data_IF_864614518707
#
_entry.id   IF_864614518707
#
_cell.length_a   1.000
_cell.length_b   1.000
_cell.length_c   1.000
_cell.angle_alpha   90.00
_cell.angle_beta   90.00
_cell.angle_gamma   90.00
#
_symmetry.space_group_name_H-M   'P 1'
#
loop_
_entity.id
_entity.type
_entity.pdbx_description
1 polymer ?
#
# COMPACT_ATOMS: atom_id res chain seq x y z
N UNK A 1 -41.38 20.41 15.63
CA UNK A 1 -40.60 20.74 14.58
C UNK A 1 -39.12 20.37 15.03
N UNK A 2 -38.27 19.84 14.68
CA UNK A 2 -37.02 19.38 15.52
C UNK A 2 -35.97 20.35 14.87
N UNK A 3 -35.47 21.04 15.62
CA UNK A 3 -34.15 22.23 15.08
C UNK A 3 -33.28 21.20 14.23
N UNK A 4 -32.87 21.57 12.93
CA UNK A 4 -32.30 20.77 12.57
C UNK A 4 -30.36 21.13 13.58
N UNK A 5 -29.75 20.27 13.82
CA UNK A 5 -28.65 19.97 14.79
C UNK A 5 -27.56 21.35 13.98
N UNK A 6 -26.21 22.18 14.52
CA UNK A 6 -26.04 23.14 14.11
C UNK A 6 -24.48 22.82 13.38
N UNK A 7 -24.63 21.59 13.60
CA UNK A 7 -23.44 20.80 12.27
C UNK A 7 -24.03 20.55 10.95
N UNK A 8 -25.14 20.46 11.13
CA UNK A 8 -26.37 20.16 9.97
C UNK A 8 -26.82 21.41 8.94
N UNK A 9 -26.95 22.80 9.56
CA UNK A 9 -26.71 23.82 9.20
C UNK A 9 -25.55 24.01 8.90
N UNK A 10 -24.56 24.18 9.00
CA UNK A 10 -23.14 24.42 8.96
C UNK A 10 -22.48 23.39 7.85
N UNK A 11 -23.03 22.01 7.29
CA UNK A 11 -23.18 21.04 6.39
C UNK A 11 -23.78 21.77 5.12
N UNK A 12 -25.21 22.29 5.61
CA UNK A 12 -25.91 22.89 4.33
C UNK A 12 -25.33 23.76 3.73
N UNK A 13 -25.03 24.69 4.60
CA UNK A 13 -23.87 26.15 4.81
C UNK A 13 -22.86 25.68 3.19
N UNK A 14 -22.02 24.70 3.85
CA UNK A 14 -21.05 24.33 2.52
C UNK A 14 -21.41 23.83 1.53
N UNK A 15 -22.73 22.82 1.41
CA UNK A 15 -23.02 22.46 -0.05
C UNK A 15 -23.57 23.54 -0.73
N UNK A 16 -23.78 24.73 -0.37
CA UNK A 16 -24.28 26.26 -0.85
C UNK A 16 -23.68 26.61 -1.38
N UNK A 17 -22.32 26.80 -0.61
CA UNK A 17 -21.03 27.69 -1.13
C UNK A 17 -20.29 27.01 -2.49
N UNK A 18 -20.29 26.14 -2.10
CA UNK A 18 -19.52 25.01 -3.13
C UNK A 18 -20.33 24.98 -4.91
N UNK A 19 -21.90 25.01 -4.24
CA UNK A 19 -22.84 24.74 -5.73
C UNK A 19 -22.24 26.33 -5.93
N UNK A 20 -22.38 27.14 -5.58
CA UNK A 20 -22.22 28.58 -6.17
C UNK A 20 -20.81 28.96 -6.52
N UNK A 21 -19.99 28.36 -6.05
CA UNK A 21 -18.56 28.14 -6.64
C UNK A 21 -18.35 27.91 -7.92
N UNK A 22 -18.98 26.82 -8.33
CA UNK A 22 -19.20 25.78 -9.64
C UNK A 22 -19.87 25.95 -10.63
N UNK A 23 -21.30 27.16 -10.06
CA UNK A 23 -21.89 27.91 -10.69
C UNK A 23 -21.35 29.17 -11.58
N UNK A 24 -20.46 29.94 -10.66
CA UNK A 24 -19.45 30.84 -10.85
C UNK A 24 -18.36 30.42 -11.81
N UNK A 25 -17.98 29.42 -11.60
CA UNK A 25 -17.05 28.72 -12.40
C UNK A 25 -17.66 28.19 -13.72
N UNK A 26 -18.65 28.08 -14.12
CA UNK A 26 -19.76 27.24 -15.31
C UNK A 26 -19.29 25.90 -15.68
N UNK A 27 -19.01 25.08 -14.31
CA UNK A 27 -19.09 23.73 -14.55
C UNK A 27 -21.04 23.50 -13.92
N UNK A 28 -22.15 23.58 -14.72
CA UNK A 28 -23.17 23.15 -14.27
C UNK A 28 -22.91 21.43 -14.34
N UNK A 29 -23.24 21.00 -13.16
CA UNK A 29 -23.73 19.48 -13.17
C UNK A 29 -23.52 18.72 -14.14
N UNK A 30 -22.63 17.54 -14.56
CA UNK A 30 -23.29 16.77 -15.55
C UNK A 30 -24.26 16.21 -15.12
N UNK A 31 -25.61 16.44 -16.40
CA UNK A 31 -26.47 15.43 -16.47
C UNK A 31 -26.58 14.52 -15.82
N UNK A 32 -27.87 13.70 -15.20
CA UNK A 32 -28.07 12.35 -14.34
C UNK A 32 -27.78 11.68 -16.05
N UNK A 33 -27.13 10.94 -16.50
CA UNK A 33 -26.84 9.96 -17.34
C UNK A 33 -28.38 9.52 -17.87
N UNK A 34 -28.42 9.45 -19.48
CA UNK A 34 -29.62 9.08 -20.26
C UNK A 34 -29.96 7.72 -19.50
N UNK A 35 -31.23 7.58 -19.41
CA UNK A 35 -31.96 5.99 -19.42
C UNK A 35 -31.67 5.74 -20.88
N UNK A 36 -31.01 4.87 -20.61
CA UNK A 36 -31.38 3.96 -22.06
C UNK A 36 -32.65 2.97 -22.30
N UNK A 37 -32.85 3.25 -22.97
CA UNK A 37 -34.43 2.76 -23.82
C UNK A 37 -34.65 1.54 -24.04
N UNK A 38 -34.60 0.28 -23.32
CA UNK A 38 -34.63 -0.72 -23.21
C UNK A 38 -36.03 -1.12 -24.72
N UNK A 39 -34.91 -1.25 -25.83
CA UNK A 39 -35.67 -2.20 -27.04
C UNK A 39 -35.64 -3.70 -26.63
N UNK A 40 -36.99 -4.15 -27.16
CA UNK A 40 -37.70 -5.62 -27.21
C UNK A 40 -36.80 -6.33 -28.23
N UNK A 41 -36.76 -7.74 -27.87
CA UNK A 41 -35.73 -8.66 -28.75
C UNK A 41 -36.44 -9.08 -29.83
N UNK A 42 -35.80 -8.23 -31.04
CA UNK A 42 -36.39 -8.84 -32.48
C UNK A 42 -35.77 -10.79 -32.57
N UNK A 43 -36.30 -11.61 -33.09
CA UNK A 43 -36.22 -13.34 -33.02
C UNK A 43 -35.09 -13.47 -34.32
N UNK A 44 -35.15 -14.97 -34.75
CA UNK A 44 -33.85 -15.27 -35.89
C UNK A 44 -32.30 -15.61 -35.82
N UNK A 45 -32.41 -16.15 -35.94
CA UNK A 45 -31.75 -17.68 -36.63
C UNK A 45 -31.05 -18.60 -35.96
N UNK A 46 -31.43 -20.02 -35.72
CA UNK A 46 -30.84 -20.99 -35.59
C UNK A 46 -29.72 -21.34 -36.61
N UNK A 47 -28.54 -21.99 -36.62
CA UNK A 47 -28.12 -22.78 -37.64
C UNK A 47 -26.76 -23.70 -36.62
N UNK A 48 -27.13 -24.69 -36.81
CA UNK A 48 -26.31 -25.89 -35.68
C UNK A 48 -25.34 -26.77 -36.36
N UNK A 49 -24.30 -27.12 -35.72
CA UNK A 49 -23.45 -28.59 -35.46
C UNK A 49 -22.31 -28.30 -36.85
N UNK A 50 -20.82 -28.59 -36.49
CA UNK A 50 -19.94 -29.76 -36.05
C UNK A 50 -18.83 -28.80 -35.88
N UNK A 51 -17.66 -29.39 -34.94
CA UNK A 51 -17.61 -30.97 -34.42
C UNK A 51 -16.67 -30.81 -33.10
N UNK A 52 -16.68 -32.21 -32.52
CA UNK A 52 -16.09 -32.22 -31.17
C UNK A 52 -14.26 -32.26 -31.07
N UNK A 53 -13.54 -31.78 -29.87
CA UNK A 53 -12.52 -32.50 -29.56
C UNK A 53 -12.78 -32.42 -27.89
N UNK A 54 -12.95 -32.91 -27.03
CA UNK A 54 -12.56 -32.83 -25.81
C UNK A 54 -11.07 -32.80 -25.75
N UNK A 55 -10.56 -31.92 -25.03
CA UNK A 55 -9.41 -32.48 -23.79
C UNK A 55 -9.86 -32.65 -22.31
N UNK A 56 -9.38 -33.55 -21.67
CA UNK A 56 -9.74 -33.77 -20.50
C UNK A 56 -8.11 -32.84 -19.94
N UNK A 57 -8.36 -31.81 -19.51
CA UNK A 57 -6.90 -31.04 -18.67
C UNK A 57 -7.23 -31.89 -16.76
N UNK A 58 -6.25 -31.89 -16.78
CA UNK A 58 -6.18 -32.43 -15.37
C UNK A 58 -6.25 -31.47 -13.90
N UNK A 59 -6.08 -31.59 -12.62
CA UNK A 59 -6.23 -31.51 -11.84
C UNK A 59 -4.29 -30.84 -11.47
N UNK A 60 -4.07 -30.09 -12.10
CA UNK A 60 -2.63 -29.30 -11.32
C UNK A 60 -3.10 -27.51 -10.81
N UNK A 61 -2.50 -27.78 -9.88
CA UNK A 61 -1.83 -26.78 -8.62
C UNK A 61 -1.38 -25.63 -9.31
N UNK A 62 -2.78 -24.66 -8.70
CA UNK A 62 -2.73 -23.51 -8.96
C UNK A 62 -1.59 -22.59 -8.17
N UNK A 63 -0.10 -22.26 -8.68
CA UNK A 63 0.33 -21.59 -8.07
C UNK A 63 0.81 -20.34 -9.73
N UNK A 64 0.95 -18.85 -9.53
CA UNK A 64 0.71 -18.22 -10.80
C UNK A 64 2.28 -17.71 -11.14
N UNK A 65 2.62 -18.94 -12.56
CA UNK A 65 3.42 -18.88 -13.12
C UNK A 65 3.80 -17.44 -13.27
N UNK A 66 5.32 -16.73 -12.79
CA UNK A 66 6.10 -15.70 -13.55
C UNK A 66 6.94 -16.21 -14.99
N UNK A 67 6.44 -14.76 -15.54
CA UNK A 67 7.11 -15.20 -16.80
C UNK A 67 8.55 -14.44 -16.60
N UNK A 68 9.46 -15.32 -16.48
CA UNK A 68 11.43 -15.43 -16.47
C UNK A 68 11.33 -14.78 -17.83
N UNK A 69 12.37 -13.71 -17.59
CA UNK A 69 12.78 -12.96 -18.53
C UNK A 69 14.43 -13.39 -18.11
N UNK A 70 15.44 -14.30 -18.41
CA UNK A 70 16.56 -14.35 -18.80
C UNK A 70 17.71 -15.08 -19.56
N UNK A 71 17.68 -14.68 -20.76
CA UNK A 71 18.78 -15.26 -21.13
C UNK A 71 20.00 -13.85 -21.56
N UNK A 72 21.23 -14.71 -20.36
CA UNK A 72 22.16 -13.62 -20.56
C UNK A 72 23.04 -14.75 -20.63
N UNK A 73 23.75 -14.04 -22.23
CA UNK A 73 25.25 -14.90 -22.61
C UNK A 73 26.19 -13.77 -22.61
N UNK A 74 27.05 -14.17 -21.83
CA UNK A 74 28.26 -13.36 -21.47
C UNK A 74 29.00 -12.93 -22.99
N UNK A 75 29.50 -11.35 -22.60
CA UNK A 75 30.91 -10.67 -22.87
C UNK A 75 31.57 -9.93 -22.29
N UNK A 76 32.77 -10.52 -21.46
CA UNK A 76 33.35 -9.25 -20.89
C UNK A 76 34.13 -7.97 -21.55
N UNK A 77 34.04 -6.26 -21.36
CA UNK A 77 35.19 -5.61 -21.17
C UNK A 77 34.45 -4.91 -20.32
N UNK A 78 35.15 -4.41 -19.92
CA UNK A 78 35.83 -2.68 -19.17
C UNK A 78 35.03 -1.35 -19.75
N UNK A 79 34.63 -0.90 -18.89
CA UNK A 79 34.31 0.63 -19.31
C UNK A 79 33.44 1.64 -18.20
N UNK A 80 34.52 2.27 -17.62
CA UNK A 80 33.49 3.54 -16.75
C UNK A 80 32.31 4.14 -17.32
N UNK A 81 31.37 4.84 -15.90
CA UNK A 81 30.34 5.57 -16.23
C UNK A 81 29.14 5.50 -16.94
N UNK A 82 28.09 5.40 -15.70
CA UNK A 82 27.01 6.16 -15.86
C UNK A 82 26.09 5.54 -14.84
N UNK A 83 25.62 5.99 -13.78
CA UNK A 83 24.45 5.11 -13.36
C UNK A 83 22.93 6.58 -13.96
N UNK A 84 22.35 4.92 -14.52
CA UNK A 84 20.79 5.24 -14.67
C UNK A 84 20.25 5.58 -13.58
N UNK A 85 19.93 7.44 -13.82
CA UNK A 85 18.48 7.69 -13.20
C UNK A 85 17.43 6.27 -13.49
N UNK A 86 17.07 5.72 -12.32
CA UNK A 86 15.45 5.08 -12.79
C UNK A 86 14.53 6.16 -12.21
N UNK A 87 13.81 6.57 -13.37
CA UNK A 87 12.48 7.75 -13.14
C UNK A 87 11.79 6.48 -12.17
N UNK A 88 11.43 7.66 -10.07
CA UNK A 88 10.48 7.03 -9.60
C UNK A 88 8.89 7.20 -10.16
N UNK A 89 8.59 6.57 -10.73
CA UNK A 89 7.05 6.60 -10.89
C UNK A 89 6.31 5.12 -11.27
N UNK A 90 6.30 4.97 -9.12
CA UNK A 90 6.12 3.76 -9.06
C UNK A 90 4.81 4.49 -7.46
N UNK A 91 4.29 5.77 -7.79
CA UNK A 91 2.73 5.58 -6.81
C UNK A 91 1.70 5.03 -7.96
N UNK A 92 1.62 3.90 -7.92
CA UNK A 92 0.75 3.46 -8.70
C UNK A 92 -0.32 3.84 -7.60
N UNK A 93 -0.67 5.09 -7.58
CA UNK A 93 -2.74 5.10 -7.39
C UNK A 93 -3.26 3.65 -8.60
N UNK A 94 -3.55 2.80 -7.75
CA UNK A 94 -4.18 1.53 -8.69
C UNK A 94 -5.89 1.98 -8.38
N UNK A 95 -6.22 3.45 -8.75
CA UNK A 95 -7.75 3.25 -8.87
C UNK A 95 -8.06 2.04 -10.66
N UNK A 96 -8.18 1.37 -9.90
CA UNK A 96 -8.63 0.49 -10.69
C UNK A 96 -9.86 1.02 -11.47
N UNK A 97 -10.01 0.57 -13.08
CA UNK A 97 -11.33 1.36 -13.82
C UNK A 97 -11.83 -0.31 -13.58
N UNK A 98 -12.41 -0.30 -12.70
CA UNK A 98 -13.73 -1.67 -12.87
C UNK A 98 -14.36 -1.89 -14.18
N UNK A 99 -13.89 -2.53 -15.13
CA UNK A 99 -14.61 -3.05 -16.02
C UNK A 99 -15.04 -3.67 -15.31
N UNK A 100 -16.57 -4.11 -15.67
CA UNK A 100 -17.91 -3.91 -14.96
C UNK A 100 -18.20 -5.74 -14.86
N UNK A 101 -17.83 -6.46 -15.59
CA UNK A 101 -17.77 -7.89 -15.58
C UNK A 101 -17.25 -8.94 -15.35
N UNK A 102 -18.21 -9.25 -13.82
CA UNK A 102 -17.86 -9.65 -12.42
C UNK A 102 -17.37 -8.87 -11.83
N UNK A 103 -18.50 -8.87 -10.84
CA UNK A 103 -18.36 -8.13 -9.41
C UNK A 103 -17.74 -9.20 -8.33
N UNK A 104 -16.61 -9.70 -8.31
CA UNK A 104 -15.59 -10.05 -7.53
C UNK A 104 -16.48 -10.19 -5.76
N UNK A 105 -17.32 -10.45 -5.73
CA UNK A 105 -17.72 -10.44 -4.22
C UNK A 105 -16.30 -10.93 -3.30
N UNK A 106 -16.25 -9.96 -2.66
CA UNK A 106 -14.72 -10.14 -1.52
C UNK A 106 -15.25 -10.59 -0.38
N UNK A 107 -14.18 -11.47 -0.59
CA UNK A 107 -14.57 -12.60 0.70
C UNK A 107 -13.82 -12.41 2.11
N UNK A 108 -14.31 -12.56 3.27
CA UNK A 108 -13.99 -12.56 4.07
C UNK A 108 -12.35 -13.12 4.82
N UNK A 109 -11.23 -13.07 5.38
CA UNK A 109 -10.09 -13.68 5.69
C UNK A 109 -10.50 -15.51 6.11
N UNK A 110 -11.67 -15.07 6.90
CA UNK A 110 -11.81 -16.73 7.74
C UNK A 110 -12.58 -17.99 6.53
N UNK A 111 -13.70 -17.30 6.13
CA UNK A 111 -13.85 -17.70 4.51
C UNK A 111 -12.82 -17.98 3.46
N UNK A 112 -11.98 -17.33 3.40
CA UNK A 112 -10.84 -17.69 2.66
C UNK A 112 -10.00 -19.17 3.04
N UNK A 113 -9.91 -19.08 4.03
CA UNK A 113 -8.79 -19.98 4.93
C UNK A 113 -9.54 -21.04 4.82
N UNK A 114 -10.85 -21.26 5.17
CA UNK A 114 -11.62 -22.54 5.26
C UNK A 114 -11.66 -22.76 3.82
N UNK A 115 -11.82 -21.76 2.42
CA UNK A 115 -12.02 -22.55 1.40
C UNK A 115 -10.54 -23.25 0.58
N UNK A 116 -9.43 -22.54 1.63
CA UNK A 116 -8.53 -23.25 0.96
C UNK A 116 -7.33 -24.45 1.91
N UNK A 117 -8.22 -24.55 3.19
CA UNK A 117 -7.82 -25.01 3.95
C UNK A 117 -6.66 -25.27 4.98
N UNK A 118 -6.50 -23.67 4.85
CA UNK A 118 -5.27 -23.05 5.73
C UNK A 118 -5.61 -22.98 6.80
N UNK A 119 -4.73 -22.91 7.68
CA UNK A 119 -4.59 -22.83 8.98
C UNK A 119 -4.68 -21.17 9.03
N UNK A 120 -5.79 -20.55 10.10
CA UNK A 120 -6.14 -19.05 10.41
C UNK A 120 -5.13 -18.51 11.52
N UNK A 121 -4.38 -17.47 10.51
CA UNK A 121 -3.30 -16.99 11.70
C UNK A 121 -3.97 -15.98 12.58
N UNK A 122 -2.99 -15.46 13.76
CA UNK A 122 -3.29 -14.43 14.40
C UNK A 122 -3.94 -13.50 13.95
N UNK A 123 -4.83 -13.05 14.84
CA UNK A 123 -5.79 -11.67 14.54
C UNK A 123 -4.62 -10.09 15.24
N UNK A 124 -4.66 -8.93 14.04
CA UNK A 124 -3.87 -8.12 14.00
C UNK A 124 -4.99 -6.78 14.08
N UNK A 125 -4.59 -5.88 14.76
CA UNK A 125 -5.81 -4.52 14.56
C UNK A 125 -5.07 -3.76 13.67
N UNK A 126 -4.26 -3.83 12.95
CA UNK A 126 -4.21 -2.90 12.05
C UNK A 126 -3.14 -2.28 12.35
N UNK A 127 -2.41 -2.07 13.40
CA UNK A 127 -1.78 -1.07 14.28
C UNK A 127 0.19 -1.98 14.77
N UNK A 128 0.65 -1.18 14.27
CA UNK A 128 1.90 -1.31 14.53
C UNK A 128 2.16 -0.49 16.15
N UNK A 129 2.71 -0.89 17.01
CA UNK A 129 2.98 -0.53 18.42
C UNK A 129 4.55 -0.59 18.76
N UNK A 130 5.31 -1.26 17.77
CA UNK A 130 6.51 -1.43 18.31
C UNK A 130 7.27 -0.10 18.36
N UNK A 131 8.91 -0.23 18.45
CA UNK A 131 9.80 1.02 18.02
C UNK A 131 10.67 0.09 17.08
N UNK A 132 11.82 0.89 16.82
CA UNK A 132 13.07 0.24 15.75
C UNK A 132 13.77 -0.85 16.53
N UNK A 133 13.83 -1.70 15.95
CA UNK A 133 14.82 -3.13 16.29
C UNK A 133 15.65 -2.78 17.88
N UNK A 134 16.00 -2.96 18.58
CA UNK A 134 16.78 -2.10 19.54
C UNK A 134 18.33 -2.49 19.59
N UNK A 135 18.68 -3.76 18.76
CA UNK A 135 20.14 -3.72 18.20
C UNK A 135 20.33 -2.99 17.27
N UNK A 136 19.46 -2.53 16.32
CA UNK A 136 19.88 -1.38 15.52
C UNK A 136 19.83 -0.29 15.95
N UNK A 137 18.70 0.46 17.10
CA UNK A 137 18.39 1.17 18.08
C UNK A 137 19.80 2.05 18.82
N UNK A 138 20.81 0.53 19.26
CA UNK A 138 21.91 1.00 20.04
C UNK A 138 22.85 1.27 19.17
N UNK A 139 23.12 0.72 18.02
CA UNK A 139 24.28 0.27 17.22
C UNK A 139 24.39 2.03 16.46
N UNK A 140 22.67 2.56 15.86
CA UNK A 140 22.78 4.16 15.36
C UNK A 140 22.51 4.62 16.71
N UNK A 141 22.06 4.85 17.28
CA UNK A 141 22.13 5.98 18.70
C UNK A 141 21.02 6.37 18.89
N UNK A 142 19.92 5.69 18.49
CA UNK A 142 18.35 6.57 17.95
C UNK A 142 17.97 6.47 19.70
N UNK A 143 17.25 7.50 19.86
CA UNK A 143 16.15 7.61 21.41
C UNK A 143 15.47 6.31 21.49
N UNK A 144 14.97 5.93 22.70
CA UNK A 144 14.43 5.09 23.33
C UNK A 144 12.81 5.04 23.00
N UNK A 145 11.68 6.50 22.71
CA UNK A 145 11.12 6.86 22.01
C UNK A 145 10.55 7.71 20.99
N UNK A 146 9.78 7.74 20.65
CA UNK A 146 9.55 8.45 19.71
C UNK A 146 9.20 9.92 19.56
N UNK A 147 8.82 10.09 21.12
CA UNK A 147 8.88 11.25 21.38
C UNK A 147 10.16 11.80 21.77
N UNK A 148 11.21 11.28 22.49
CA UNK A 148 12.52 11.29 22.49
C UNK A 148 13.11 12.19 20.90
N UNK A 149 12.96 11.02 20.28
CA UNK A 149 13.29 10.95 19.09
C UNK A 149 12.75 12.12 17.83
N UNK A 150 11.73 12.63 18.53
CA UNK A 150 11.19 13.85 17.71
C UNK A 150 11.61 15.11 18.66
N UNK A 151 11.39 15.27 19.86
CA UNK A 151 11.85 16.40 20.48
C UNK A 151 13.15 16.75 20.69
N UNK A 152 14.46 15.54 20.86
CA UNK A 152 15.82 16.17 20.67
C UNK A 152 16.72 16.61 19.46
N UNK A 153 15.44 16.07 18.06
CA UNK A 153 16.07 16.66 16.98
C UNK A 153 15.22 17.81 16.65
N UNK A 154 14.84 18.92 17.34
CA UNK A 154 14.22 20.31 17.20
C UNK A 154 12.49 20.40 16.99
N UNK A 155 11.87 19.14 17.64
CA UNK A 155 11.08 19.44 17.76
C UNK A 155 9.73 19.63 16.78
N UNK A 156 8.74 20.61 16.84
CA UNK A 156 7.81 21.11 16.82
C UNK A 156 6.45 20.60 15.54
N UNK A 157 5.71 20.93 15.19
CA UNK A 157 4.78 20.54 14.10
C UNK A 157 4.88 20.16 13.07
N UNK A 158 5.07 18.86 13.15
CA UNK A 158 4.71 18.30 11.13
C UNK A 158 3.97 19.16 10.58
N UNK A 159 4.50 19.24 9.24
CA UNK A 159 3.51 19.71 8.16
C UNK A 159 4.19 19.07 6.95
N UNK A 160 3.45 18.70 5.56
CA UNK A 160 3.60 18.63 4.40
C UNK A 160 4.79 19.97 4.27
N UNK A 161 4.66 20.53 4.30
CA UNK A 161 5.53 22.65 3.43
C UNK A 161 6.62 22.19 4.65
N UNK A 162 6.66 21.23 5.62
CA UNK A 162 7.87 21.75 6.58
C UNK A 162 8.28 20.68 7.29
N UNK A 163 8.76 19.05 6.48
CA UNK A 163 8.80 17.82 6.89
C UNK A 163 10.14 17.38 8.34
N UNK A 164 10.72 18.87 8.30
CA UNK A 164 11.43 18.63 9.32
C UNK A 164 11.16 19.46 10.34
N UNK A 165 9.92 20.18 10.16
CA UNK A 165 9.28 20.63 11.76
C UNK A 165 9.74 21.87 12.16
N UNK A 166 10.58 22.20 11.51
CA UNK A 166 11.18 23.73 11.86
C UNK A 166 10.70 24.67 12.45
N UNK A 167 10.84 25.70 13.39
CA UNK A 167 9.71 26.87 13.77
C UNK A 167 9.22 27.90 13.06
N UNK A 168 10.50 28.12 12.02
CA UNK A 168 10.33 29.49 10.78
C UNK A 168 9.90 28.89 9.63
N UNK A 169 8.38 28.61 9.01
CA UNK A 169 7.89 28.58 7.91
C UNK A 169 8.09 29.80 6.49
N UNK A 170 8.34 31.49 7.72
CA UNK A 170 8.12 32.32 6.98
C UNK A 170 9.58 32.90 6.01
N UNK A 171 10.34 31.69 6.06
CA UNK A 171 12.13 31.61 5.61
C UNK A 171 12.36 30.36 4.27
N UNK A 172 11.25 29.70 4.49
CA UNK A 172 11.69 28.47 3.50
C UNK A 172 10.69 29.20 2.41
N UNK A 173 11.78 30.08 1.38
CA UNK A 173 11.43 30.66 -0.17
C UNK A 173 10.81 29.12 -0.53
N UNK A 174 9.76 29.16 -1.47
CA UNK A 174 9.10 28.18 -2.59
C UNK A 174 9.73 27.77 -3.65
N UNK A 175 11.02 27.25 -3.12
CA UNK A 175 12.28 27.42 -4.71
C UNK A 175 11.89 25.71 -5.03
N UNK A 176 11.05 25.59 -6.32
CA UNK A 176 10.32 24.72 -6.98
C UNK A 176 11.12 23.92 -7.46
N UNK A 177 12.62 24.59 -7.62
CA UNK A 177 13.27 23.81 -8.72
C UNK A 177 14.37 23.16 -7.95
N UNK A 178 14.20 22.88 -6.79
CA UNK A 178 15.13 21.74 -5.51
C UNK A 178 14.15 21.15 -4.83
N UNK A 179 13.28 20.65 -4.92
CA UNK A 179 12.51 19.24 -4.13
C UNK A 179 13.86 18.16 -3.77
N UNK A 180 14.34 18.29 -2.87
CA UNK A 180 15.28 16.89 -2.43
C UNK A 180 14.24 15.88 -3.13
N UNK A 181 15.23 14.84 -3.18
CA UNK A 181 14.69 13.05 -3.54
C UNK A 181 13.95 12.74 -2.15
N UNK A 182 13.12 12.08 -2.47
CA UNK A 182 11.88 11.46 -1.18
C UNK A 182 12.72 10.57 -0.02
N UNK A 183 13.92 10.14 -1.06
CA UNK A 183 14.97 9.34 -0.62
C UNK A 183 16.01 10.01 0.08
N UNK A 184 16.27 10.97 -0.62
CA UNK A 184 17.47 12.27 0.70
C UNK A 184 17.09 12.65 1.53
N UNK A 185 15.76 13.21 1.64
CA UNK A 185 14.70 13.54 2.46
C UNK A 185 14.63 12.22 3.59
N UNK A 186 14.66 10.84 3.69
CA UNK A 186 14.20 9.99 3.91
C UNK A 186 15.58 9.75 4.99
N UNK A 187 16.96 9.69 4.07
CA UNK A 187 18.13 9.31 4.82
C UNK A 187 18.18 10.50 6.07
N UNK A 188 17.96 12.01 6.25
CA UNK A 188 17.88 12.69 6.75
C UNK A 188 17.61 12.59 8.01
N UNK A 189 16.31 12.49 8.04
CA UNK A 189 14.97 11.54 9.10
C UNK A 189 15.34 10.33 10.57
N UNK A 190 16.58 9.89 9.97
CA UNK A 190 16.76 8.52 10.69
C UNK A 190 16.99 8.97 12.11
N UNK A 191 17.71 10.01 12.80
CA UNK A 191 17.38 10.30 14.06
C UNK A 191 15.95 10.91 14.95
N UNK A 192 15.06 11.44 13.74
CA UNK A 192 14.18 12.61 14.08
C UNK A 192 12.29 11.72 13.63
N UNK A 193 12.77 10.89 12.48
CA UNK A 193 11.52 9.69 12.19
C UNK A 193 12.04 8.53 11.72
N UNK A 194 12.54 7.51 12.64
CA UNK A 194 13.39 6.37 11.70
C UNK A 194 12.33 5.88 11.30
N UNK A 195 10.64 5.99 10.99
CA UNK A 195 10.05 5.06 10.29
C UNK A 195 9.93 5.97 8.49
N UNK A 196 10.23 6.83 8.45
CA UNK A 196 10.41 7.23 7.11
C UNK A 196 11.94 7.10 6.64
N UNK A 197 12.97 7.19 7.40
CA UNK A 197 14.22 6.40 6.62
C UNK A 197 13.96 4.69 6.43
N UNK A 198 13.76 3.57 7.32
CA UNK A 198 13.49 3.00 7.21
C UNK A 198 12.47 2.11 6.58
N UNK A 199 11.66 3.14 6.19
CA UNK A 199 10.52 3.01 5.04
C UNK A 199 11.27 2.74 3.50
N UNK A 200 12.09 3.31 3.37
CA UNK A 200 13.02 3.62 1.72
C UNK A 200 14.47 2.67 2.02
N UNK A 201 15.36 2.84 3.17
CA UNK A 201 16.21 2.36 3.41
C UNK A 201 16.64 1.61 4.13
N UNK A 202 17.36 0.43 4.08
CA UNK A 202 18.15 -0.42 5.52
C UNK A 202 18.96 0.15 6.00
N UNK A 203 19.59 -0.46 7.54
CA UNK A 203 20.30 0.33 8.18
C UNK A 203 21.89 0.50 7.65
N UNK A 204 22.34 1.57 7.88
CA UNK A 204 23.59 2.34 7.58
C UNK A 204 24.61 1.06 7.63
N UNK A 205 25.13 0.94 6.07
CA UNK A 205 26.28 -0.56 6.12
C UNK A 205 25.63 -1.89 5.63
N UNK A 206 23.99 -1.96 5.78
CA UNK A 206 23.26 -2.70 5.18
C UNK A 206 23.24 -3.33 3.58
N UNK A 207 23.20 -4.16 2.96
CA UNK A 207 23.20 -3.80 1.18
C UNK A 207 21.22 -4.42 1.21
N UNK A 208 20.62 -3.72 0.59
CA UNK A 208 18.99 -3.67 0.20
C UNK A 208 18.95 -4.83 -0.21
N UNK A 209 18.18 -6.03 -0.58
CA UNK A 209 17.82 -7.43 -1.20
C UNK A 209 16.81 -7.28 -1.56
N UNK A 210 16.67 -7.33 -3.35
CA UNK A 210 15.73 -7.21 -3.87
C UNK A 210 15.29 -8.80 -4.26
N UNK A 211 13.99 -9.08 -4.85
CA UNK A 211 13.74 -10.31 -5.18
C UNK A 211 12.46 -11.22 -4.29
N UNK A 212 12.06 -12.64 -4.38
CA UNK A 212 11.25 -13.01 -3.65
C UNK A 212 12.03 -12.97 -2.10
N UNK A 213 10.76 -13.54 -1.51
CA UNK A 213 10.90 -13.79 0.37
C UNK A 213 11.42 -15.12 0.60
N UNK A 214 12.14 -15.37 1.48
CA UNK A 214 12.27 -16.77 2.14
C UNK A 214 11.50 -17.35 2.83
N UNK A 215 10.69 -18.26 3.72
CA UNK A 215 10.68 -18.62 4.41
C UNK A 215 11.00 -18.60 5.70
N UNK A 216 12.34 -18.37 5.73
CA UNK A 216 12.78 -17.50 7.12
C UNK A 216 12.27 -16.19 7.44
N UNK A 217 12.12 -15.60 6.53
CA UNK A 217 12.23 -13.66 6.73
C UNK A 217 10.65 -13.43 6.71
N UNK A 218 9.43 -14.65 6.23
CA UNK A 218 8.13 -14.91 6.54
C UNK A 218 7.65 -15.05 7.65
N UNK A 219 8.72 -16.10 8.33
CA UNK A 219 8.64 -16.75 9.50
C UNK A 219 8.73 -15.08 10.80
N UNK A 220 10.06 -14.78 10.30
CA UNK A 220 10.07 -13.54 11.17
C UNK A 220 9.34 -12.05 10.92
N UNK A 221 8.82 -12.31 9.71
CA UNK A 221 7.64 -11.33 9.52
C UNK A 221 6.25 -11.29 10.18
N UNK A 222 6.18 -12.68 10.50
CA UNK A 222 4.94 -13.17 11.52
C UNK A 222 4.98 -13.45 12.44
N UNK A 223 6.45 -13.46 13.35
CA UNK A 223 6.84 -13.19 14.62
C UNK A 223 6.71 -11.54 14.98
N UNK A 224 7.27 -10.79 14.37
CA UNK A 224 7.32 -9.19 14.57
C UNK A 224 5.71 -8.96 14.81
N UNK A 225 5.16 -8.97 14.12
CA UNK A 225 3.80 -8.72 13.59
C UNK A 225 2.99 -9.41 15.00
N UNK A 226 3.22 -10.91 15.41
CA UNK A 226 2.86 -11.50 16.59
C UNK A 226 2.78 -10.38 18.09
N UNK A 227 4.58 -10.10 17.95
CA UNK A 227 4.50 -9.49 19.22
C UNK A 227 4.70 -7.68 19.21
N UNK A 228 4.14 -7.29 17.80
CA UNK A 228 4.02 -5.61 17.84
C UNK A 228 2.70 -5.32 17.15
N UNK A 229 2.45 -5.90 16.88
CA UNK A 229 0.95 -5.96 15.70
C UNK A 229 1.77 -5.40 14.13
N UNK A 230 0.99 -5.36 13.14
CA UNK A 230 1.33 -5.37 12.27
C UNK A 230 0.21 -4.37 11.17
N UNK A 231 0.41 -3.40 10.00
CA UNK A 231 -0.80 -2.94 9.51
C UNK A 231 -0.32 -1.38 8.95
N UNK A 232 0.34 -1.16 9.97
CA UNK A 232 1.23 0.49 9.93
C UNK A 232 2.87 0.56 10.15
N UNK A 233 3.24 1.87 9.78
CA UNK A 233 4.62 2.17 10.47
C UNK A 233 5.59 1.26 9.21
N UNK A 234 5.36 0.76 8.73
CA UNK A 234 5.98 -0.09 7.82
C UNK A 234 7.37 -0.01 7.70
N UNK A 235 8.14 1.19 7.84
CA UNK A 235 9.79 1.40 8.26
C UNK A 235 10.05 1.08 9.51
N UNK A 236 9.06 1.41 10.67
CA UNK A 236 9.44 0.67 11.71
C UNK A 236 9.89 -1.06 12.32
N UNK A 237 8.58 -1.24 11.63
CA UNK A 237 8.50 -2.80 11.33
C UNK A 237 9.57 -3.46 10.32
N UNK A 238 9.86 -2.60 9.77
CA UNK A 238 11.20 -3.00 8.50
C UNK A 238 12.71 -3.18 9.35
N UNK A 239 12.72 -2.48 10.40
CA UNK A 239 13.71 -2.41 10.95
C UNK A 239 14.38 -3.59 11.93
N UNK A 240 13.42 -4.55 12.22
CA UNK A 240 13.29 -6.12 12.49
C UNK A 240 13.62 -6.86 11.50
N UNK A 241 13.21 -6.79 10.32
CA UNK A 241 13.49 -7.89 9.33
C UNK A 241 14.96 -7.48 8.46
N UNK A 242 15.74 -7.86 8.75
CA UNK A 242 17.58 -7.49 7.85
C UNK A 242 17.25 -7.16 5.88
N UNK A 243 17.94 -6.44 5.62
CA UNK A 243 17.93 -6.59 4.23
C UNK A 243 16.50 -5.93 3.68
N UNK A 244 15.83 -6.06 4.16
CA UNK A 244 14.34 -5.09 3.57
C UNK A 244 13.99 -4.13 4.13
N UNK A 245 13.11 -3.84 3.58
CA UNK A 245 12.67 -2.16 3.58
C UNK A 245 10.73 -2.33 3.98
N UNK A 246 10.40 -0.86 4.46
CA UNK A 246 9.25 -0.68 4.60
C UNK A 246 8.29 -0.92 4.01
N UNK A 247 8.49 -0.32 2.10
CA UNK A 247 7.57 -0.34 1.12
C UNK A 247 7.52 -2.17 1.00
N UNK A 248 8.87 -2.70 1.19
CA UNK A 248 8.52 -4.12 1.02
C UNK A 248 8.09 -5.22 1.60
N UNK A 249 7.97 -4.60 2.69
CA UNK A 249 7.35 -4.96 4.15
C UNK A 249 5.66 -5.15 4.06
N UNK A 250 5.26 -4.18 3.41
CA UNK A 250 4.05 -3.47 2.95
C UNK A 250 3.13 -3.99 1.69
N UNK A 251 4.21 -4.46 0.99
CA UNK A 251 3.87 -5.12 -0.01
C UNK A 251 3.84 -6.62 -0.02
N UNK A 252 4.45 -7.27 0.73
CA UNK A 252 4.45 -8.29 1.16
C UNK A 252 3.30 -8.80 2.04
N UNK A 253 2.87 -7.32 2.66
CA UNK A 253 1.81 -7.57 3.62
C UNK A 253 0.78 -7.92 3.10
N UNK A 254 0.38 -7.73 1.55
CA UNK A 254 -0.77 -8.06 0.89
C UNK A 254 -0.97 -8.73 -0.21
N UNK A 255 0.53 -9.08 -0.55
CA UNK A 255 0.89 -9.80 -1.59
C UNK A 255 0.94 -11.77 -0.67
N UNK A 256 1.84 -11.26 0.08
CA UNK A 256 2.34 -12.93 0.80
C UNK A 256 1.40 -13.30 1.96
N UNK A 257 1.44 -12.68 3.06
CA UNK A 257 0.98 -12.83 4.13
C UNK A 257 -0.70 -13.10 4.45
N UNK A 258 -1.53 -12.08 3.75
CA UNK A 258 -2.49 -11.90 4.14
C UNK A 258 -3.36 -13.15 2.77
N UNK A 259 -2.87 -13.62 1.91
CA UNK A 259 -3.53 -14.19 0.86
C UNK A 259 -2.94 -15.86 1.34
N UNK A 260 -1.85 -15.98 2.28
CA UNK A 260 -1.50 -17.28 3.19
C UNK A 260 -2.02 -17.53 3.81
N UNK A 261 -2.88 -16.54 4.31
CA UNK A 261 -3.62 -16.51 5.86
C UNK A 261 -3.12 -16.87 7.37
N UNK A 262 -1.75 -16.17 6.87
CA UNK A 262 -0.51 -16.53 8.24
C UNK A 262 -0.85 -15.22 9.03
N UNK A 263 -1.39 -14.32 8.63
CA UNK A 263 -2.08 -12.88 10.13
C UNK A 263 -3.28 -12.92 8.80
N UNK A 264 -4.78 -12.76 10.14
CA UNK A 264 -6.18 -12.31 10.08
C UNK A 264 -6.05 -10.44 10.38
N UNK A 265 -6.23 -9.76 9.32
CA UNK A 265 -6.52 -8.14 9.56
C UNK A 265 -7.88 -7.79 8.61
N UNK A 266 -8.67 -8.03 9.72
CA UNK A 266 -9.83 -7.21 9.38
C UNK A 266 -10.28 -6.03 8.25
N UNK A 267 -9.25 -5.43 8.42
CA UNK A 267 -8.97 -4.06 7.71
C UNK A 267 -9.16 -4.42 6.07
N UNK A 268 -8.85 -5.88 5.89
CA UNK A 268 -8.80 -6.23 4.42
C UNK A 268 -9.94 -7.70 4.19
N UNK A 269 -9.86 -7.20 2.95
CA UNK A 269 -10.92 -8.69 1.99
C UNK A 269 -9.92 -9.54 1.30
N UNK A 270 -10.35 -10.70 0.50
CA UNK A 270 -9.58 -11.36 -0.41
C UNK A 270 -10.55 -11.11 -1.74
N UNK A 271 -9.90 -11.10 -3.03
CA UNK A 271 -10.85 -11.35 -4.21
C UNK A 271 -10.59 -12.81 -4.14
N UNK A 272 -11.68 -13.72 -4.68
CA UNK A 272 -12.06 -15.36 -5.42
C UNK A 272 -10.29 -15.69 -6.16
N UNK A 273 -9.28 -14.29 -6.90
CA UNK A 273 -8.71 -14.50 -7.54
C UNK A 273 -7.38 -14.53 -6.24
N UNK A 274 -7.58 -14.64 -4.68
CA UNK A 274 -6.29 -14.36 -3.86
C UNK A 274 -5.60 -13.14 -4.13
N UNK A 275 -6.23 -12.44 -4.12
CA UNK A 275 -5.61 -10.83 -4.29
C UNK A 275 -6.35 -10.01 -2.81
N UNK A 276 -5.59 -9.44 -1.80
CA UNK A 276 -5.68 -8.41 -1.04
C UNK A 276 -6.18 -7.02 -1.23
N UNK A 277 -7.08 -6.91 -0.99
CA UNK A 277 -8.13 -5.55 -1.13
C UNK A 277 -8.29 -4.69 0.29
N UNK A 278 -7.91 -3.65 0.36
CA UNK A 278 -7.88 -2.92 1.60
C UNK A 278 -9.37 -2.32 1.51
N UNK A 279 -10.57 -2.53 2.68
CA UNK A 279 -11.62 -2.20 2.64
C UNK A 279 -11.95 -1.16 3.38
N UNK A 280 -10.81 -0.99 4.38
CA UNK A 280 -10.83 0.66 5.29
C UNK A 280 -10.67 -0.21 6.57
N UNK A 281 -10.55 1.21 7.63
CA UNK A 281 -10.74 0.94 8.90
C UNK A 281 -11.84 0.12 9.84
N UNK A 282 -11.92 -1.05 10.26
CA UNK A 282 -12.62 -1.75 11.03
C UNK A 282 -12.49 -1.15 12.61
N UNK A 283 -13.44 -0.52 12.52
CA UNK A 283 -13.57 0.34 13.96
C UNK A 283 -14.27 -1.25 14.80
N UNK A 284 -13.36 -2.13 16.07
CA UNK A 284 -14.10 -2.64 16.61
C UNK A 284 -14.66 -1.71 18.35
#
# INVERSE_FOLDING_TARGET
MSSASEYEKRRLENIKKNEEILLRLGLNAVAPCRELKRSEPSALSIVTKSDAKRHTIGLESYLPKRRSTRNKELKSERLESKEKEISENHEENCTVHMEEDEADALIDLDTWCDMNNIQPGPWVDGHYRGWVNEDVRQSLGIASSASEAWESNGGGKFSYRNPYGHMDTKSIKKDTKTRSSAKEWARKMIYKNPNAYFYRHTCPGEEQKYGEWSEEEVDLFVQVAKTYGSGDKWGLFASHIPHRVGYQCSAAYREIVIPRGLIRDPNFRITRNGKAIYVGRHCH
#
